data_IF_619033400503
#
_entry.id   IF_619033400503
#
_cell.length_a   1.000
_cell.length_b   1.000
_cell.length_c   1.000
_cell.angle_alpha   90.00
_cell.angle_beta   90.00
_cell.angle_gamma   90.00
#
_symmetry.space_group_name_H-M   'P 1'
#
loop_
_entity.id
_entity.type
_entity.pdbx_description
1 polymer ?
#
# COMPACT_ATOMS: atom_id res chain seq x y z
N UNK A 1 2.68 20.35 6.84
CA UNK A 1 2.92 19.59 8.10
C UNK A 1 3.66 19.95 8.76
N UNK A 2 3.37 19.97 10.29
CA UNK A 2 4.05 19.74 11.30
C UNK A 2 5.62 18.70 11.28
N UNK A 3 6.34 18.92 12.03
CA UNK A 3 7.68 18.20 12.00
C UNK A 3 6.81 16.77 13.48
N UNK A 4 7.10 15.64 13.43
CA UNK A 4 6.66 14.72 14.54
C UNK A 4 7.12 15.05 15.23
N UNK A 5 6.85 14.63 16.62
CA UNK A 5 7.14 15.02 17.72
C UNK A 5 6.70 12.94 18.35
N UNK A 6 7.69 13.13 19.35
CA UNK A 6 7.85 11.94 20.37
C UNK A 6 7.20 11.72 21.59
N UNK A 7 6.23 11.57 21.96
CA UNK A 7 5.46 11.51 22.85
C UNK A 7 6.18 10.48 24.24
N UNK A 8 6.64 10.58 25.18
CA UNK A 8 6.78 9.78 26.23
C UNK A 8 5.64 9.74 26.97
N UNK A 9 5.21 8.27 26.92
CA UNK A 9 4.01 7.66 27.93
C UNK A 9 4.41 7.87 29.15
N UNK A 10 3.35 8.16 29.98
CA UNK A 10 3.24 8.33 31.56
C UNK A 10 2.92 6.69 31.49
N UNK A 11 3.93 6.46 32.48
CA UNK A 11 3.77 4.72 33.17
C UNK A 11 3.51 3.88 32.36
N UNK A 12 4.54 3.22 31.91
CA UNK A 12 4.36 2.19 30.86
C UNK A 12 4.02 2.27 29.36
N UNK A 13 3.58 3.26 29.18
CA UNK A 13 2.58 3.46 27.45
C UNK A 13 3.83 3.25 26.72
N UNK A 14 3.62 2.77 25.68
CA UNK A 14 4.74 2.44 24.55
C UNK A 14 4.94 3.57 23.74
N UNK A 15 6.12 4.29 23.74
CA UNK A 15 6.62 5.86 22.89
C UNK A 15 5.12 6.12 22.01
N UNK A 16 5.00 7.26 21.66
CA UNK A 16 3.90 7.60 20.39
C UNK A 16 4.20 9.18 19.61
N UNK A 17 4.12 9.37 18.54
CA UNK A 17 4.45 9.83 17.22
C UNK A 17 3.35 10.74 17.53
N UNK A 18 3.11 12.05 17.21
CA UNK A 18 2.33 13.26 16.68
C UNK A 18 2.69 14.08 16.39
N UNK A 19 2.14 14.02 14.68
CA UNK A 19 2.27 15.73 14.03
C UNK A 19 0.87 16.29 14.09
N UNK A 20 1.12 17.48 13.17
CA UNK A 20 -0.44 18.24 13.07
C UNK A 20 -0.37 18.33 11.70
N UNK A 21 -1.64 18.30 10.74
CA UNK A 21 -1.72 18.19 9.30
C UNK A 21 -2.77 19.62 9.26
N UNK A 22 -2.17 19.94 8.27
CA UNK A 22 -2.67 21.49 7.83
C UNK A 22 -4.86 20.35 7.44
N UNK A 23 -5.41 21.05 6.96
CA UNK A 23 -6.73 20.29 7.08
C UNK A 23 -6.71 19.75 4.95
N UNK A 24 -6.13 20.38 4.47
CA UNK A 24 -6.20 19.74 3.40
C UNK A 24 -5.31 18.93 2.94
N UNK A 25 -4.13 19.32 3.61
CA UNK A 25 -3.07 17.76 3.65
C UNK A 25 -3.74 16.56 4.44
N UNK A 26 -4.48 16.36 5.34
CA UNK A 26 -5.29 15.58 5.42
C UNK A 26 -6.19 14.81 5.40
N UNK A 27 -7.06 15.76 4.01
CA UNK A 27 -8.20 15.38 3.21
C UNK A 27 -6.91 14.76 1.94
N UNK A 28 -6.13 15.25 1.51
CA UNK A 28 -5.44 14.82 -0.08
C UNK A 28 -5.02 13.94 1.08
N UNK A 29 -4.23 13.55 2.42
CA UNK A 29 -3.88 11.84 2.32
C UNK A 29 -5.06 10.90 2.85
N UNK A 30 -6.14 11.40 3.01
CA UNK A 30 -7.56 10.78 3.16
C UNK A 30 -7.45 10.05 1.79
N UNK A 31 -7.85 11.08 0.72
CA UNK A 31 -8.88 10.67 -0.50
C UNK A 31 -7.44 10.18 -1.25
N UNK A 32 -6.09 9.85 -0.54
CA UNK A 32 -5.31 8.75 -1.73
C UNK A 32 -4.99 7.32 -1.01
N UNK A 33 -5.54 7.78 0.33
CA UNK A 33 -5.39 5.99 0.92
C UNK A 33 -7.05 5.43 0.66
N UNK A 34 -8.11 6.25 0.77
CA UNK A 34 -8.99 5.79 0.34
C UNK A 34 -8.55 5.17 -1.68
N UNK A 35 -8.23 6.16 -2.17
CA UNK A 35 -8.09 5.63 -3.74
C UNK A 35 -6.84 4.59 -3.85
N UNK A 36 -5.61 4.26 -3.25
CA UNK A 36 -5.00 3.57 -3.06
C UNK A 36 -5.77 2.00 -2.99
N UNK A 37 -6.10 1.85 -1.38
CA UNK A 37 -6.89 1.01 -1.04
C UNK A 37 -7.77 0.61 -1.99
N UNK A 38 -8.57 0.98 -2.78
CA UNK A 38 -9.33 0.89 -3.59
C UNK A 38 -9.10 -0.07 -4.69
N UNK A 39 -7.95 0.87 -5.31
CA UNK A 39 -6.99 0.24 -6.51
C UNK A 39 -6.66 -1.41 -6.14
N UNK A 40 -6.03 -1.13 -5.02
CA UNK A 40 -5.19 -2.72 -4.21
C UNK A 40 -6.24 -3.73 -4.49
N UNK A 41 -7.85 -3.61 -3.69
CA UNK A 41 -8.39 -4.30 -3.86
C UNK A 41 -9.34 -5.00 -4.92
N UNK A 42 -9.43 -3.64 -6.05
CA UNK A 42 -9.97 -4.24 -7.32
C UNK A 42 -8.81 -5.09 -8.15
N UNK A 43 -7.55 -4.93 -7.79
CA UNK A 43 -6.59 -5.40 -8.47
C UNK A 43 -6.73 -7.05 -7.76
N UNK A 44 -6.61 -7.46 -6.58
CA UNK A 44 -7.03 -8.77 -5.95
C UNK A 44 -8.43 -9.20 -6.38
N UNK A 45 -9.59 -8.66 -5.99
CA UNK A 45 -10.53 -9.20 -6.53
C UNK A 45 -10.76 -9.71 -8.35
N UNK A 46 -9.86 -9.29 -9.06
CA UNK A 46 -9.95 -9.41 -10.38
C UNK A 46 -8.83 -10.27 -10.71
N UNK A 47 -8.60 -11.35 -10.03
CA UNK A 47 -7.89 -12.56 -10.06
C UNK A 47 -8.46 -13.39 -10.64
N UNK A 48 -7.67 -13.84 -11.99
CA UNK A 48 -9.02 -15.23 -12.67
C UNK A 48 -8.77 -16.38 -11.54
N UNK A 49 -10.02 -16.78 -11.45
CA UNK A 49 -10.28 -18.02 -10.27
C UNK A 49 -9.64 -19.41 -11.48
N UNK A 50 -8.77 -20.21 -10.62
CA UNK A 50 -8.70 -21.56 -11.16
C UNK A 50 -9.66 -22.24 -10.07
N UNK A 51 -10.02 -23.10 -10.90
CA UNK A 51 -10.91 -24.18 -9.93
C UNK A 51 -9.82 -25.11 -9.61
N UNK A 52 -9.03 -25.87 -9.90
CA UNK A 52 -8.21 -26.85 -9.99
C UNK A 52 -7.23 -26.17 -8.73
N UNK A 53 -6.90 -25.17 -8.84
CA UNK A 53 -5.56 -24.41 -8.00
C UNK A 53 -6.65 -24.24 -6.13
N UNK A 54 -7.91 -23.97 -6.61
CA UNK A 54 -8.88 -23.49 -5.61
C UNK A 54 -9.42 -24.88 -4.96
N UNK A 55 -9.52 -26.29 -5.97
CA UNK A 55 -9.73 -28.00 -4.98
C UNK A 55 -8.14 -28.35 -4.30
N UNK A 56 -7.03 -27.57 -4.91
CA UNK A 56 -5.75 -27.72 -3.82
C UNK A 56 -5.79 -26.92 -2.67
N UNK A 57 -6.38 -25.36 -2.32
CA UNK A 57 -6.25 -25.15 -1.29
C UNK A 57 -5.27 -24.02 -1.75
N UNK A 58 -4.69 -23.83 -2.68
CA UNK A 58 -3.65 -22.79 -3.40
C UNK A 58 -4.56 -21.67 -3.96
N UNK A 59 -3.87 -20.90 -3.11
CA UNK A 59 -4.57 -19.10 -3.99
C UNK A 59 -3.61 -18.60 -5.01
N UNK A 60 -4.91 -18.94 -6.12
CA UNK A 60 -3.95 -18.22 -6.97
C UNK A 60 -4.36 -16.56 -7.22
N UNK A 61 -3.04 -15.89 -7.69
CA UNK A 61 -2.98 -14.55 -8.12
C UNK A 61 -3.37 -14.33 -9.65
N UNK A 62 -3.18 -13.17 -10.03
CA UNK A 62 -2.35 -12.78 -11.45
C UNK A 62 -1.23 -13.26 -11.95
N UNK A 63 -0.93 -13.56 -12.85
CA UNK A 63 0.32 -13.66 -13.87
C UNK A 63 0.64 -12.41 -14.30
N UNK A 64 0.22 -11.72 -14.80
CA UNK A 64 0.21 -10.97 -15.73
C UNK A 64 0.52 -9.23 -14.94
N UNK A 65 1.63 -8.09 -15.10
CA UNK A 65 1.33 -6.78 -14.00
C UNK A 65 0.61 -6.58 -14.24
N UNK A 66 0.11 -5.53 -13.28
CA UNK A 66 -1.25 -4.80 -13.66
C UNK A 66 -0.87 -3.45 -15.39
N UNK A 67 -2.15 -3.83 -15.88
CA UNK A 67 -1.84 -2.81 -16.84
C UNK A 67 -1.94 -1.08 -16.46
N UNK A 68 -2.47 -0.59 -15.51
CA UNK A 68 -2.52 0.55 -14.49
C UNK A 68 -0.80 1.01 -14.53
N UNK A 69 -0.11 1.99 -14.89
CA UNK A 69 0.91 2.38 -14.67
C UNK A 69 1.30 2.60 -13.34
N UNK A 70 0.47 3.10 -12.34
CA UNK A 70 0.19 3.10 -10.75
C UNK A 70 -0.10 2.18 -10.54
N UNK A 71 -0.39 1.44 -10.55
CA UNK A 71 -0.33 0.00 -9.14
C UNK A 71 0.79 -0.91 -10.03
N UNK A 72 1.58 -0.53 -11.16
CA UNK A 72 2.50 -1.22 -11.96
C UNK A 72 3.79 -0.86 -10.15
N UNK A 73 3.28 0.48 -10.55
CA UNK A 73 4.86 0.48 -9.02
C UNK A 73 4.57 0.20 -7.76
N UNK A 74 3.49 0.16 -7.51
CA UNK A 74 2.73 -0.79 -6.24
C UNK A 74 3.43 -2.30 -6.32
N UNK A 75 3.29 -2.53 -7.65
CA UNK A 75 3.28 -4.14 -7.57
C UNK A 75 4.29 -4.38 -8.80
N UNK A 76 5.37 -3.93 -8.62
CA UNK A 76 7.15 -4.11 -9.73
C UNK A 76 7.00 -6.05 -9.84
N UNK A 77 7.68 -6.26 -11.06
CA UNK A 77 7.69 -7.18 -11.23
C UNK A 77 8.78 -8.37 -10.27
N UNK A 78 9.17 -9.53 -10.17
CA UNK A 78 9.89 -10.02 -9.15
C UNK A 78 11.14 -10.69 -9.73
N UNK A 79 11.46 -10.40 -11.02
CA UNK A 79 12.53 -10.39 -11.77
C UNK A 79 12.60 -9.44 -12.88
N UNK A 80 13.79 -8.96 -12.98
CA UNK A 80 14.43 -7.83 -13.86
C UNK A 80 14.55 -8.12 -14.81
N UNK A 81 13.92 -7.43 -15.87
CA UNK A 81 14.04 -7.76 -17.47
C UNK A 81 15.22 -7.43 -18.19
N UNK A 82 15.31 -9.16 -18.45
CA UNK A 82 16.94 -9.26 -18.95
C UNK A 82 17.28 -10.68 -18.15
N UNK A 83 17.26 -10.90 -17.39
CA UNK A 83 17.66 -12.31 -16.50
C UNK A 83 16.87 -13.28 -17.37
N UNK A 84 17.65 -14.83 -17.20
CA UNK A 84 16.88 -15.71 -18.01
C UNK A 84 16.08 -16.06 -18.07
N UNK A 85 14.99 -15.81 -16.69
CA UNK A 85 13.86 -16.67 -16.27
C UNK A 85 13.16 -15.92 -16.02
N UNK A 86 13.28 -14.42 -16.42
CA UNK A 86 11.81 -13.15 -16.56
C UNK A 86 10.88 -13.59 -17.24
N UNK A 87 10.40 -14.74 -18.19
CA UNK A 87 9.70 -14.82 -18.48
C UNK A 87 9.14 -16.28 -18.44
N UNK A 88 10.16 -17.28 -17.60
CA UNK A 88 9.44 -17.87 -16.89
C UNK A 88 8.17 -18.16 -15.56
N UNK A 89 9.57 -17.56 -14.64
CA UNK A 89 9.06 -17.21 -12.97
C UNK A 89 8.63 -15.95 -12.84
N UNK A 90 8.53 -14.93 -13.60
CA UNK A 90 8.13 -13.94 -12.83
C UNK A 90 6.67 -13.98 -12.97
N UNK A 91 5.89 -14.34 -14.17
CA UNK A 91 4.24 -14.76 -13.75
C UNK A 91 3.62 -15.99 -12.52
N UNK A 92 5.04 -16.32 -12.41
CA UNK A 92 4.80 -17.88 -11.59
C UNK A 92 4.48 -17.46 -9.82
N UNK A 93 5.82 -16.05 -9.94
CA UNK A 93 5.92 -15.83 -8.97
C UNK A 93 4.84 -14.84 -8.05
N UNK A 94 4.44 -13.82 -9.28
CA UNK A 94 3.68 -12.71 -8.94
C UNK A 94 2.53 -14.01 -8.53
N UNK A 95 1.85 -14.49 -9.28
CA UNK A 95 0.76 -15.70 -8.75
C UNK A 95 0.47 -15.97 -7.35
N UNK A 96 1.72 -16.61 -6.83
CA UNK A 96 2.00 -17.10 -5.64
C UNK A 96 1.96 -15.86 -4.55
N UNK A 97 2.40 -15.05 -4.82
CA UNK A 97 2.94 -13.63 -3.92
C UNK A 97 2.24 -12.17 -3.72
N UNK A 98 1.47 -11.95 -4.80
CA UNK A 98 0.93 -10.95 -5.46
C UNK A 98 0.08 -10.28 -4.45
N UNK A 99 -1.26 -11.44 -3.93
CA UNK A 99 -2.24 -11.22 -2.94
C UNK A 99 -1.63 -10.82 -1.56
N UNK A 100 -0.32 -11.45 -1.29
CA UNK A 100 0.16 -11.23 0.33
C UNK A 100 0.91 -10.18 0.44
N UNK A 101 1.16 -9.52 -0.81
CA UNK A 101 1.40 -8.03 -1.18
C UNK A 101 0.77 -7.54 -0.76
N UNK A 102 -0.15 -7.29 -1.41
CA UNK A 102 -1.74 -7.09 -1.25
C UNK A 102 -2.11 -6.38 0.10
N UNK A 103 -2.38 -7.42 0.47
CA UNK A 103 -3.00 -7.63 1.92
C UNK A 103 -2.04 -7.18 3.07
N UNK A 104 -0.65 -6.91 2.66
CA UNK A 104 0.19 -6.12 3.67
C UNK A 104 0.57 -4.72 3.28
N UNK A 105 0.51 -4.15 2.09
CA UNK A 105 -0.08 -2.92 1.45
C UNK A 105 -1.40 -2.31 2.16
N UNK A 106 -2.50 -3.07 2.14
CA UNK A 106 -3.90 -2.56 2.60
C UNK A 106 -3.77 -2.40 4.33
N UNK A 107 -2.64 -3.75 4.93
CA UNK A 107 -2.24 -3.62 6.32
C UNK A 107 -1.95 -2.03 6.64
N UNK A 108 -1.38 -1.75 5.97
CA UNK A 108 -0.02 -0.32 6.28
C UNK A 108 -1.44 0.57 5.95
N UNK A 109 -2.17 0.77 4.74
CA UNK A 109 -3.08 1.79 4.87
C UNK A 109 -3.78 1.89 5.25
N UNK A 110 -4.30 0.67 6.51
CA UNK A 110 -5.20 0.84 7.37
C UNK A 110 -4.95 1.76 8.60
N UNK A 111 -3.63 1.20 8.37
CA UNK A 111 -2.66 2.27 10.08
C UNK A 111 -3.09 3.59 9.37
N UNK A 112 -2.70 3.88 8.71
CA UNK A 112 -3.08 5.65 8.25
C UNK A 112 -4.42 6.00 8.07
N UNK A 113 -5.37 5.03 7.77
CA UNK A 113 -7.11 5.51 7.79
C UNK A 113 -7.28 5.46 9.03
N UNK A 114 -6.64 4.50 10.30
CA UNK A 114 -7.19 4.95 11.39
C UNK A 114 -6.62 6.05 12.20
N UNK A 115 -5.43 5.63 11.93
CA UNK A 115 -4.68 7.65 12.58
C UNK A 115 -5.41 8.64 12.38
N UNK A 116 -5.66 9.16 10.92
CA UNK A 116 -6.58 9.98 10.77
C UNK A 116 -8.16 10.16 11.36
N UNK A 117 -8.90 8.88 11.31
CA UNK A 117 -9.80 8.95 12.00
C UNK A 117 -10.82 9.60 11.67
N UNK A 118 -12.70 9.38 12.25
CA UNK A 118 -13.42 9.63 11.08
C UNK A 118 -13.68 11.16 11.71
N UNK A 119 -13.23 11.87 12.27
CA UNK A 119 -13.96 13.53 12.92
C UNK A 119 -13.09 14.15 12.27
N UNK A 120 -12.50 14.16 11.56
CA UNK A 120 -11.75 14.99 10.52
C UNK A 120 -10.87 16.17 11.30
N UNK A 121 -10.39 15.39 12.35
CA UNK A 121 -9.26 16.30 13.35
C UNK A 121 -7.86 16.15 12.55
N UNK A 122 -7.26 17.45 12.95
CA UNK A 122 -5.97 17.76 12.40
C UNK A 122 -5.01 17.46 13.19
N UNK A 123 -5.12 16.71 14.38
CA UNK A 123 -3.93 15.79 15.14
C UNK A 123 -3.82 14.84 14.89
N UNK A 124 -2.55 13.89 14.07
CA UNK A 124 -2.20 12.89 13.92
C UNK A 124 -1.49 11.91 14.84
N UNK A 125 -1.63 10.83 15.75
CA UNK A 125 -0.63 10.24 16.66
C UNK A 125 -0.68 8.75 16.10
N UNK A 126 0.58 8.55 15.93
CA UNK A 126 0.63 6.41 16.14
C UNK A 126 1.49 6.32 17.17
N UNK A 127 1.75 5.22 17.37
CA UNK A 127 2.12 4.01 18.25
C UNK A 127 3.28 3.84 17.54
N UNK A 128 4.44 3.75 18.07
CA UNK A 128 6.03 3.51 17.95
C UNK A 128 5.54 2.30 16.80
N UNK A 129 4.94 1.07 17.37
CA UNK A 129 4.71 -0.67 16.12
C UNK A 129 4.01 0.15 14.85
N UNK A 130 3.67 1.16 15.39
CA UNK A 130 2.81 1.07 13.78
C UNK A 130 4.05 2.27 12.88
N UNK A 131 4.63 2.65 13.04
CA UNK A 131 5.71 3.88 12.71
C UNK A 131 6.18 3.46 10.92
N UNK A 132 6.73 2.00 10.94
CA UNK A 132 7.07 1.48 9.58
C UNK A 132 5.92 1.28 9.49
N UNK A 133 4.78 0.83 9.60
CA UNK A 133 3.45 0.67 8.68
C UNK A 133 3.15 1.81 7.90
N UNK A 134 3.14 3.09 8.81
CA UNK A 134 2.90 4.03 8.66
C UNK A 134 3.56 4.79 7.28
N UNK A 135 4.87 4.68 7.08
CA UNK A 135 5.64 5.37 6.33
C UNK A 135 5.88 4.40 5.20
N UNK A 136 5.66 3.20 5.52
CA UNK A 136 5.57 2.55 4.05
C UNK A 136 4.22 2.64 3.26
N UNK A 137 3.24 2.79 4.08
CA UNK A 137 2.08 3.26 3.51
C UNK A 137 2.11 4.60 2.57
N UNK A 138 2.76 5.53 3.38
CA UNK A 138 3.01 6.81 2.53
C UNK A 138 4.18 6.68 1.71
N UNK A 139 4.94 6.21 1.46
CA UNK A 139 5.82 5.58 0.47
C UNK A 139 5.14 5.43 -0.99
N UNK A 140 4.23 4.63 -0.80
CA UNK A 140 2.84 3.77 -1.60
C UNK A 140 2.12 4.57 -2.10
N UNK A 141 1.65 5.54 -1.41
CA UNK A 141 0.86 6.75 -1.69
C UNK A 141 1.50 7.46 -2.83
N UNK A 142 2.82 7.75 -2.34
CA UNK A 142 3.61 8.74 -3.23
C UNK A 142 3.97 8.02 -4.85
N UNK A 143 4.30 7.01 -4.64
CA UNK A 143 4.88 6.21 -5.96
C UNK A 143 3.29 5.76 -6.72
N UNK A 144 1.88 5.99 -6.19
CA UNK A 144 1.14 5.51 -6.96
C UNK A 144 0.54 7.40 -6.99
N UNK A 145 0.59 8.37 -6.91
CA UNK A 145 0.62 9.76 -6.91
C UNK A 145 1.75 9.91 -8.58
N UNK A 146 3.03 9.69 -8.14
CA UNK A 146 4.01 10.19 -9.11
C UNK A 146 3.83 9.70 -10.33
N UNK A 147 3.06 8.61 -10.39
CA UNK A 147 3.34 7.60 -11.78
C UNK A 147 2.13 7.94 -12.75
N UNK A 148 1.53 9.29 -12.47
CA UNK A 148 0.40 10.13 -12.90
C UNK A 148 1.47 11.20 -13.72
N UNK A 149 2.08 12.05 -13.59
CA UNK A 149 3.00 12.98 -13.75
C UNK A 149 3.93 12.38 -15.02
N UNK A 150 4.56 11.13 -14.86
CA UNK A 150 5.11 10.25 -15.74
C UNK A 150 4.34 10.28 -16.92
N UNK A 151 3.29 9.79 -17.00
CA UNK A 151 2.04 9.66 -18.49
C UNK A 151 1.60 10.89 -18.99
N UNK A 152 1.82 12.09 -18.73
CA UNK A 152 1.58 13.52 -19.02
C UNK A 152 2.60 13.81 -20.08
N UNK A 153 3.81 13.43 -20.06
CA UNK A 153 4.81 13.27 -20.81
C UNK A 153 5.00 12.93 -22.23
N UNK A 154 4.11 11.69 -22.09
CA UNK A 154 4.17 11.45 -23.99
C UNK A 154 3.46 12.20 -24.77
#
# INVERSE_FOLDING_TARGET
>A
MQPWRRKKGLMRTTPKYSTVFDPLEREVIGDLTATVSEALIARAQSAPKDDFAEMLGVATGHTEAPADPRLARLLPDFEREGDEEFDGDNGLLRSLHENDIIRAKLTNLQVVNAALGPTGGVEVTIEEAEAHQFIAALNDMRLYASADDSGSEA
#
